data_IF_899844667153
#
_entry.id   IF_899844667153
#
_cell.length_a   1.000
_cell.length_b   1.000
_cell.length_c   1.000
_cell.angle_alpha   90.00
_cell.angle_beta   90.00
_cell.angle_gamma   90.00
#
_symmetry.space_group_name_H-M   'P 1'
#
loop_
_entity.id
_entity.type
_entity.pdbx_description
1 polymer ?
#
# COMPACT_ATOMS: atom_id res chain seq x y z
N UNK A 1 1.97 11.50 18.03
CA UNK A 1 2.44 10.19 18.45
C UNK A 1 4.22 10.44 18.74
N UNK A 2 4.50 10.00 19.89
CA UNK A 2 6.13 10.08 20.27
C UNK A 2 6.81 8.56 19.74
N UNK A 3 7.18 8.61 19.43
CA UNK A 3 8.30 7.13 19.23
C UNK A 3 9.78 7.44 19.64
N UNK A 4 10.34 6.05 20.47
CA UNK A 4 11.91 6.24 20.46
C UNK A 4 11.89 4.92 19.70
N UNK A 5 13.02 4.79 19.44
CA UNK A 5 13.60 3.70 18.68
C UNK A 5 15.12 3.55 19.16
N UNK A 6 15.85 2.54 19.50
CA UNK A 6 17.07 1.99 19.84
C UNK A 6 17.53 1.08 18.64
N UNK A 7 18.61 1.54 17.97
CA UNK A 7 19.41 0.36 16.97
C UNK A 7 20.93 0.34 17.39
N UNK A 8 20.91 -1.18 17.51
CA UNK A 8 22.52 -1.38 17.84
C UNK A 8 22.89 -2.22 16.68
N UNK A 9 24.25 -2.02 16.14
CA UNK A 9 25.25 -2.54 15.51
C UNK A 9 25.23 -3.99 16.16
N UNK A 10 25.57 -4.93 14.99
CA UNK A 10 25.77 -6.30 15.99
C UNK A 10 26.89 -6.84 14.89
N UNK A 11 28.40 -6.95 15.84
CA UNK A 11 29.63 -7.93 15.79
C UNK A 11 29.04 -8.99 15.32
N UNK A 12 29.23 -9.83 14.21
CA UNK A 12 29.25 -11.08 14.06
C UNK A 12 30.50 -11.70 14.30
N UNK A 13 30.69 -12.45 15.28
CA UNK A 13 31.96 -13.63 15.25
C UNK A 13 31.79 -14.45 15.11
N UNK A 14 33.09 -14.94 14.42
CA UNK A 14 33.31 -16.70 14.40
C UNK A 14 33.00 -17.07 14.88
N UNK A 15 32.36 -18.28 14.75
CA UNK A 15 32.40 -19.60 15.80
C UNK A 15 33.29 -20.40 15.61
N UNK A 16 34.43 -20.34 16.49
CA UNK A 16 35.27 -21.28 16.53
C UNK A 16 34.78 -22.56 16.76
N UNK A 17 35.68 -23.80 16.24
CA UNK A 17 34.95 -25.06 16.49
C UNK A 17 35.16 -25.82 17.86
N UNK A 18 35.79 -24.99 19.01
CA UNK A 18 35.87 -24.72 20.03
C UNK A 18 34.73 -24.19 21.23
N UNK A 19 33.67 -23.80 20.92
CA UNK A 19 32.85 -22.70 20.99
C UNK A 19 31.71 -23.69 21.70
N UNK A 20 31.54 -24.99 21.98
CA UNK A 20 31.34 -26.59 22.65
C UNK A 20 31.91 -26.28 24.02
N UNK A 21 32.91 -25.04 24.09
CA UNK A 21 33.63 -25.74 25.20
C UNK A 21 33.56 -24.57 26.70
N UNK A 22 32.48 -23.28 25.93
CA UNK A 22 32.06 -22.84 27.13
C UNK A 22 32.14 -21.35 27.35
N UNK A 23 33.29 -21.06 25.66
CA UNK A 23 34.19 -19.83 25.06
C UNK A 23 32.49 -19.03 24.56
N UNK A 24 32.82 -18.25 25.01
CA UNK A 24 31.52 -17.35 23.84
C UNK A 24 31.80 -16.66 22.58
N UNK A 25 31.27 -16.75 21.73
CA UNK A 25 31.70 -16.65 20.50
C UNK A 25 32.16 -15.21 19.99
N UNK A 26 32.09 -14.41 20.90
CA UNK A 26 32.92 -12.72 20.59
C UNK A 26 33.78 -12.56 21.48
N UNK A 27 34.66 -13.64 22.57
CA UNK A 27 35.62 -13.90 23.42
C UNK A 27 36.45 -14.68 22.25
N UNK A 28 37.90 -13.86 22.28
CA UNK A 28 39.48 -14.38 21.76
C UNK A 28 39.60 -15.50 22.55
N UNK A 29 40.03 -16.56 22.13
CA UNK A 29 40.24 -17.44 23.18
C UNK A 29 41.86 -17.22 23.84
N UNK A 30 42.02 -16.67 24.79
CA UNK A 30 43.21 -16.09 25.23
C UNK A 30 44.07 -17.31 25.15
N UNK A 31 45.31 -16.74 24.38
CA UNK A 31 46.67 -17.46 24.10
C UNK A 31 46.62 -18.42 22.95
N UNK A 32 45.83 -18.50 22.42
CA UNK A 32 45.54 -19.12 21.22
C UNK A 32 45.03 -18.26 20.01
N UNK A 33 45.43 -16.41 20.12
CA UNK A 33 45.15 -15.28 19.22
C UNK A 33 45.89 -16.40 17.68
N UNK A 34 47.35 -17.12 17.50
CA UNK A 34 47.50 -17.37 16.16
C UNK A 34 46.62 -18.13 15.50
N UNK A 35 45.89 -19.32 16.49
CA UNK A 35 45.50 -20.07 16.30
C UNK A 35 44.10 -19.61 15.37
N UNK A 36 43.72 -18.70 15.77
CA UNK A 36 42.44 -17.71 14.81
C UNK A 36 42.71 -17.03 13.98
N UNK A 37 44.18 -16.31 13.64
CA UNK A 37 44.98 -16.14 12.45
C UNK A 37 44.92 -17.32 11.52
N UNK A 38 45.41 -18.01 12.06
CA UNK A 38 45.15 -19.47 11.31
C UNK A 38 43.89 -19.87 10.62
N UNK A 39 42.92 -19.75 11.50
CA UNK A 39 41.30 -20.61 11.35
C UNK A 39 41.06 -19.82 10.38
N UNK A 40 41.35 -17.97 10.23
CA UNK A 40 40.39 -17.36 9.61
C UNK A 40 40.95 -16.98 8.38
N UNK A 41 42.67 -17.75 8.07
CA UNK A 41 43.12 -17.03 6.91
C UNK A 41 44.07 -15.63 7.12
N UNK A 42 45.02 -15.63 5.78
CA UNK A 42 44.87 -14.25 5.42
C UNK A 42 44.00 -13.60 4.31
N UNK A 43 43.14 -13.87 4.37
CA UNK A 43 41.66 -13.77 4.03
C UNK A 43 40.66 -13.87 4.88
N UNK A 44 40.96 -13.30 6.08
CA UNK A 44 39.93 -13.40 7.20
C UNK A 44 38.85 -12.96 6.60
N UNK A 45 38.16 -13.79 6.23
CA UNK A 45 36.58 -13.17 5.50
C UNK A 45 35.44 -12.72 6.68
N UNK A 46 36.02 -12.71 7.99
CA UNK A 46 35.09 -12.10 9.21
C UNK A 46 35.92 -10.54 9.64
N UNK A 47 37.11 -10.39 8.84
CA UNK A 47 37.70 -8.97 9.15
C UNK A 47 38.01 -8.25 7.65
N UNK A 48 37.82 -9.15 6.99
CA UNK A 48 38.42 -9.23 5.36
C UNK A 48 38.08 -7.71 4.75
N UNK A 49 37.12 -6.66 5.57
CA UNK A 49 37.33 -5.37 4.78
C UNK A 49 37.38 -4.64 6.11
N UNK A 50 38.63 -4.44 5.83
CA UNK A 50 39.24 -3.03 6.81
C UNK A 50 39.05 -3.38 8.36
N UNK A 51 39.14 -4.80 9.01
CA UNK A 51 38.71 -4.61 10.39
C UNK A 51 37.57 -4.35 10.61
N UNK A 52 36.60 -4.17 9.82
CA UNK A 52 34.95 -3.79 9.87
C UNK A 52 34.50 -5.58 10.41
N UNK A 53 34.31 -5.78 11.38
CA UNK A 53 33.37 -6.80 11.89
C UNK A 53 32.23 -7.04 10.38
N UNK A 54 31.55 -8.29 9.93
CA UNK A 54 30.57 -8.20 8.97
C UNK A 54 29.47 -7.67 10.39
N UNK A 55 29.43 -6.83 9.72
CA UNK A 55 28.30 -5.40 10.78
C UNK A 55 27.47 -6.03 9.31
N UNK A 56 26.20 -6.96 9.78
CA UNK A 56 25.06 -6.92 9.02
C UNK A 56 24.21 -6.14 9.57
N UNK A 57 24.07 -5.46 11.07
CA UNK A 57 23.88 -4.23 10.86
C UNK A 57 23.46 -2.90 10.47
N UNK A 58 23.48 -2.31 9.11
CA UNK A 58 23.61 -1.64 8.43
C UNK A 58 23.60 -0.06 9.65
N UNK A 59 25.27 0.29 10.06
CA UNK A 59 25.66 1.52 10.67
C UNK A 59 25.41 1.28 12.38
N UNK A 60 26.42 2.35 12.06
CA UNK A 60 26.77 2.66 14.13
C UNK A 60 25.59 2.60 14.90
N UNK A 61 25.57 1.81 16.21
CA UNK A 61 24.52 1.87 16.98
C UNK A 61 23.71 3.46 16.99
N UNK A 62 22.72 3.66 17.08
CA UNK A 62 22.12 4.84 17.42
C UNK A 62 20.25 4.99 18.37
N UNK A 63 20.22 6.12 19.02
CA UNK A 63 18.75 6.53 19.50
C UNK A 63 18.10 7.95 18.62
N UNK A 64 16.93 6.89 18.20
CA UNK A 64 16.16 8.40 17.75
C UNK A 64 14.72 8.06 17.92
N UNK A 65 14.72 9.24 18.24
CA UNK A 65 13.43 10.59 18.92
C UNK A 65 12.28 10.66 17.54
N UNK A 66 11.57 10.19 17.42
CA UNK A 66 10.39 10.70 16.58
C UNK A 66 8.93 11.20 17.27
N UNK A 67 8.77 12.17 16.66
CA UNK A 67 7.35 13.14 16.39
C UNK A 67 6.45 13.08 15.74
N UNK A 68 5.39 13.03 15.75
CA UNK A 68 4.47 12.84 14.75
C UNK A 68 3.09 13.78 14.89
N UNK A 69 2.61 14.19 14.48
CA UNK A 69 1.51 15.10 14.46
C UNK A 69 0.45 15.35 13.14
N UNK A 70 -0.57 14.67 13.25
CA UNK A 70 -1.10 15.13 12.51
C UNK A 70 -2.80 15.79 12.73
N UNK A 71 -3.22 16.49 12.11
CA UNK A 71 -4.51 17.53 11.84
C UNK A 71 -5.23 16.92 10.73
N UNK A 72 -6.22 16.77 11.14
CA UNK A 72 -7.30 16.38 10.01
C UNK A 72 -8.71 16.48 10.12
N UNK A 73 -9.30 17.58 9.12
CA UNK A 73 -10.72 17.88 9.44
C UNK A 73 -11.85 17.51 8.28
N UNK A 74 -12.89 17.13 8.55
CA UNK A 74 -14.06 17.18 7.03
C UNK A 74 -15.39 17.92 8.06
N UNK A 75 -15.81 18.13 6.83
CA UNK A 75 -16.96 19.28 7.01
C UNK A 75 -18.22 18.39 5.62
N UNK A 76 -19.24 17.96 6.28
CA UNK A 76 -20.37 17.19 5.11
C UNK A 76 -21.33 18.32 5.16
N UNK A 77 -21.82 18.36 4.34
CA UNK A 77 -23.30 19.00 3.95
C UNK A 77 -24.04 18.34 3.58
N UNK A 78 -25.31 17.64 4.07
CA UNK A 78 -26.21 16.41 2.96
C UNK A 78 -27.80 16.89 3.23
N UNK A 79 -28.12 17.13 1.90
CA UNK A 79 -29.84 17.26 1.59
C UNK A 79 -30.30 15.64 1.08
N UNK A 80 -31.61 15.45 1.78
CA UNK A 80 -32.25 14.40 1.36
C UNK A 80 -33.24 14.30 0.98
N UNK A 81 -34.23 13.72 0.40
CA UNK A 81 -35.49 13.65 0.02
C UNK A 81 -36.18 12.17 -0.53
N UNK A 82 -37.27 12.36 0.31
CA UNK A 82 -38.08 10.58 0.21
C UNK A 82 -39.36 10.56 -0.04
N UNK A 83 -39.97 9.99 -0.57
CA UNK A 83 -41.19 10.28 -0.73
C UNK A 83 -41.98 9.41 -1.21
N UNK A 84 -43.23 8.61 -1.09
CA UNK A 84 -43.76 7.56 -2.02
C UNK A 84 -44.74 8.25 -2.69
N UNK A 85 -45.18 7.95 -3.75
CA UNK A 85 -46.51 8.29 -4.75
C UNK A 85 -46.88 7.04 -5.25
N UNK A 86 -48.04 6.60 -4.42
CA UNK A 86 -48.35 5.53 -4.89
C UNK A 86 -47.54 4.31 -4.88
N UNK A 87 -47.42 3.60 -5.71
CA UNK A 87 -46.75 2.78 -6.00
C UNK A 87 -45.50 3.02 -6.12
N UNK A 88 -45.08 4.28 -6.58
CA UNK A 88 -43.91 4.66 -6.64
C UNK A 88 -43.32 5.49 -5.79
N UNK A 89 -42.02 4.84 -5.00
CA UNK A 89 -40.83 5.37 -4.15
C UNK A 89 -39.95 6.42 -4.74
N UNK A 90 -39.34 7.49 -4.85
CA UNK A 90 -38.52 8.62 -5.18
C UNK A 90 -37.75 8.60 -4.30
N UNK A 91 -36.26 8.69 -3.76
CA UNK A 91 -35.28 9.06 -2.98
C UNK A 91 -34.04 9.56 -3.22
N UNK A 92 -33.80 11.02 -3.16
CA UNK A 92 -32.63 11.53 -3.35
C UNK A 92 -31.98 12.02 -2.50
N UNK A 93 -31.12 12.39 -2.62
CA UNK A 93 -29.70 12.74 -1.75
C UNK A 93 -28.72 13.62 -2.66
N UNK A 94 -28.14 14.89 -1.95
CA UNK A 94 -27.32 15.70 -2.27
C UNK A 94 -25.84 16.07 -1.18
N UNK A 95 -25.08 15.79 -1.62
CA UNK A 95 -23.87 15.76 -0.20
C UNK A 95 -22.69 16.36 -0.86
N UNK A 96 -22.13 17.52 -0.13
CA UNK A 96 -21.25 18.16 -0.39
C UNK A 96 -19.96 17.34 0.48
N UNK A 97 -18.73 17.35 0.69
CA UNK A 97 -17.92 16.69 1.52
C UNK A 97 -16.65 17.60 1.36
N UNK A 98 -15.74 18.39 2.07
CA UNK A 98 -15.10 18.78 2.06
C UNK A 98 -13.70 18.11 3.67
N UNK A 99 -12.50 17.49 3.14
CA UNK A 99 -11.09 17.21 4.06
C UNK A 99 -10.01 17.88 3.65
N UNK A 100 -9.46 17.99 4.64
CA UNK A 100 -8.06 18.57 4.74
C UNK A 100 -7.50 17.61 6.10
N UNK A 101 -6.20 17.46 5.18
CA UNK A 101 -5.42 16.68 6.20
C UNK A 101 -3.78 17.30 6.01
N UNK A 102 -3.27 17.57 7.42
CA UNK A 102 -1.89 17.99 7.47
C UNK A 102 -1.23 17.05 8.62
N UNK A 103 0.25 16.63 8.24
CA UNK A 103 0.92 15.75 9.06
C UNK A 103 2.08 16.41 8.94
N UNK A 104 2.96 16.46 10.08
CA UNK A 104 4.43 16.68 10.53
C UNK A 104 5.12 15.52 11.17
N UNK A 105 6.54 15.59 10.52
CA UNK A 105 7.06 15.07 11.31
C UNK A 105 8.60 14.75 11.72
N UNK A 106 8.67 14.62 13.03
CA UNK A 106 9.85 15.32 13.07
C UNK A 106 10.97 13.93 13.69
N UNK A 107 12.01 13.73 13.36
CA UNK A 107 12.74 13.07 13.70
C UNK A 107 14.06 13.45 14.03
N UNK A 108 14.47 13.28 15.33
CA UNK A 108 16.07 13.49 16.16
C UNK A 108 17.05 12.33 16.25
N UNK A 109 18.03 12.27 15.92
CA UNK A 109 18.73 10.77 15.93
C UNK A 109 20.18 11.54 16.66
N UNK A 110 21.00 10.34 17.49
CA UNK A 110 22.09 10.72 17.70
C UNK A 110 22.91 9.40 17.70
N UNK A 111 23.77 8.97 16.59
CA UNK A 111 24.56 7.71 16.47
C UNK A 111 25.49 7.99 17.74
N UNK A 112 26.12 6.65 17.95
CA UNK A 112 27.14 5.85 18.90
C UNK A 112 26.90 6.49 20.36
N UNK A 113 26.00 6.12 21.15
CA UNK A 113 25.40 6.33 22.00
C UNK A 113 26.71 5.27 23.37
N UNK A 114 26.68 5.97 24.43
CA UNK A 114 27.24 5.42 24.94
C UNK A 114 26.74 4.09 25.65
N UNK A 115 27.94 2.81 25.45
CA UNK A 115 27.27 1.67 25.64
C UNK A 115 26.79 1.42 26.83
N UNK A 116 27.01 1.96 28.16
CA UNK A 116 26.01 1.71 29.73
C UNK A 116 24.76 2.43 29.86
N UNK A 117 24.46 2.98 28.63
CA UNK A 117 23.48 3.50 29.10
C UNK A 117 22.16 2.37 28.62
N UNK A 118 22.13 0.96 28.31
CA UNK A 118 21.09 0.14 28.08
C UNK A 118 19.74 0.45 27.33
N UNK A 119 20.00 1.35 26.72
CA UNK A 119 18.84 1.76 25.82
C UNK A 119 17.46 2.77 26.55
N UNK A 120 18.38 3.56 27.67
CA UNK A 120 17.59 4.14 28.79
C UNK A 120 17.63 5.86 27.42
N UNK A 121 16.21 6.27 27.70
CA UNK A 121 16.49 7.43 27.27
C UNK A 121 16.74 9.03 27.53
N UNK A 122 17.63 8.56 28.51
CA UNK A 122 17.94 9.69 29.51
C UNK A 122 19.46 9.78 29.15
N UNK A 123 20.58 9.95 28.03
CA UNK A 123 21.46 10.05 27.46
C UNK A 123 21.66 11.38 27.16
N UNK A 124 22.53 11.33 28.40
CA UNK A 124 23.36 12.81 28.22
C UNK A 124 24.48 13.21 27.88
N UNK A 125 25.18 12.38 27.24
CA UNK A 125 26.22 12.16 26.18
C UNK A 125 26.32 10.98 24.87
N UNK A 126 27.34 11.28 23.79
CA UNK A 126 26.61 10.56 22.82
C UNK A 126 28.23 11.17 22.23
N UNK A 127 28.92 10.23 20.90
CA UNK A 127 30.41 10.34 20.79
C UNK A 127 30.37 11.13 19.29
N UNK A 128 28.89 11.12 18.32
CA UNK A 128 28.90 11.60 17.23
C UNK A 128 27.68 12.61 16.88
N UNK A 129 27.77 12.69 15.70
CA UNK A 129 26.79 13.67 14.79
C UNK A 129 25.19 13.69 15.27
N UNK A 130 24.41 14.17 15.08
CA UNK A 130 22.98 14.20 15.54
C UNK A 130 22.65 14.56 14.31
N UNK A 131 21.33 13.80 13.55
CA UNK A 131 20.66 13.92 12.40
C UNK A 131 19.63 14.22 12.44
N UNK A 132 18.53 15.38 12.06
CA UNK A 132 17.56 15.68 12.39
C UNK A 132 16.71 15.69 10.98
N UNK A 133 15.83 15.14 11.18
CA UNK A 133 14.36 15.07 9.43
C UNK A 133 13.34 15.77 9.50
N UNK A 134 13.03 16.72 9.26
CA UNK A 134 11.53 17.82 9.04
C UNK A 134 10.67 16.96 7.72
N UNK A 135 9.35 16.45 8.24
CA UNK A 135 8.34 16.38 6.66
C UNK A 135 7.08 16.75 7.08
N UNK A 136 6.71 17.57 6.34
CA UNK A 136 5.46 18.02 6.22
C UNK A 136 4.85 17.12 5.22
N UNK A 137 3.19 16.98 5.22
CA UNK A 137 2.89 16.77 4.15
C UNK A 137 1.00 17.15 4.42
N UNK A 138 0.47 17.45 3.20
CA UNK A 138 -0.54 18.27 3.60
C UNK A 138 -1.50 17.64 1.65
N UNK A 139 -2.57 17.64 2.12
CA UNK A 139 -3.65 16.94 0.92
C UNK A 139 -5.52 17.58 1.31
N UNK A 140 -5.81 17.72 0.32
CA UNK A 140 -6.87 18.57 0.20
C UNK A 140 -7.74 17.53 -0.43
N UNK A 141 -9.13 17.11 -0.24
CA UNK A 141 -10.25 16.91 -1.05
C UNK A 141 -11.35 17.43 -0.91
N UNK A 142 -12.35 17.62 -2.08
CA UNK A 142 -13.86 18.34 -2.60
C UNK A 142 -14.22 17.37 -3.05
N UNK A 143 -15.55 17.06 -2.78
CA UNK A 143 -16.52 16.09 -3.20
C UNK A 143 -17.94 16.46 -3.45
N UNK A 144 -17.95 16.24 -4.30
CA UNK A 144 -20.15 16.60 -4.98
C UNK A 144 -20.43 14.82 -5.01
N UNK A 145 -21.40 14.73 -4.48
CA UNK A 145 -22.35 13.32 -4.55
C UNK A 145 -23.89 13.80 -4.49
N UNK A 146 -24.20 12.94 -6.08
CA UNK A 146 -25.71 12.74 -5.85
C UNK A 146 -26.25 11.38 -6.40
N UNK A 147 -27.26 11.25 -4.97
CA UNK A 147 -27.79 10.02 -5.98
C UNK A 147 -29.31 9.68 -5.96
N UNK A 148 -29.51 9.14 -6.44
CA UNK A 148 -31.43 8.91 -7.02
C UNK A 148 -31.65 7.53 -6.72
N UNK A 149 -32.77 6.78 -6.06
CA UNK A 149 -32.71 6.11 -5.60
C UNK A 149 -34.50 5.80 -6.21
N UNK A 150 -35.07 4.74 -6.89
CA UNK A 150 -36.48 4.92 -7.68
C UNK A 150 -36.85 2.99 -7.32
N UNK A 151 -38.15 3.02 -6.69
CA UNK A 151 -38.64 1.78 -6.59
C UNK A 151 -40.31 2.21 -7.13
N UNK A 152 -40.34 0.81 -7.51
CA UNK A 152 -41.71 1.05 -8.30
C UNK A 152 -42.49 -0.84 -7.22
N UNK A 153 -43.39 -0.28 -6.89
CA UNK A 153 -44.22 -1.28 -6.48
C UNK A 153 -43.66 -2.25 -5.78
N UNK A 154 -42.34 -1.57 -5.06
CA UNK A 154 -41.57 -2.70 -4.19
C UNK A 154 -40.68 -4.17 -5.19
N UNK A 155 -41.02 -3.80 -6.32
CA UNK A 155 -40.47 -5.07 -7.46
C UNK A 155 -39.38 -4.61 -8.28
N UNK A 156 -38.89 -3.34 -8.36
CA UNK A 156 -38.51 -2.93 -9.37
C UNK A 156 -37.48 -1.92 -8.65
N UNK A 157 -36.05 -2.20 -8.88
CA UNK A 157 -35.40 -0.89 -8.09
C UNK A 157 -34.32 -0.39 -8.85
N UNK A 158 -34.05 1.08 -8.93
CA UNK A 158 -33.05 1.77 -9.93
C UNK A 158 -32.44 2.50 -8.54
N UNK A 159 -30.86 2.83 -8.78
CA UNK A 159 -30.53 3.40 -8.24
C UNK A 159 -29.49 4.29 -9.17
N UNK A 160 -29.01 5.84 -9.34
CA UNK A 160 -28.16 6.48 -9.66
C UNK A 160 -27.33 6.90 -8.96
N UNK A 161 -26.23 7.39 -8.96
CA UNK A 161 -25.08 7.56 -8.65
C UNK A 161 -24.07 8.49 -9.11
N UNK A 162 -23.56 10.10 -8.85
CA UNK A 162 -22.93 10.76 -9.75
C UNK A 162 -22.12 10.96 -8.39
N UNK A 163 -20.52 10.80 -8.66
CA UNK A 163 -19.51 11.28 -7.44
C UNK A 163 -18.41 12.19 -8.29
N UNK A 164 -18.72 13.58 -8.08
CA UNK A 164 -17.31 14.28 -8.60
C UNK A 164 -16.11 14.74 -7.00
N UNK A 165 -14.71 14.45 -7.76
CA UNK A 165 -14.28 14.14 -6.27
C UNK A 165 -12.72 15.05 -7.19
N UNK A 166 -12.84 16.34 -6.35
CA UNK A 166 -10.99 17.01 -6.60
C UNK A 166 -10.48 16.59 -5.46
N UNK A 167 -8.93 16.46 -5.93
CA UNK A 167 -7.85 16.38 -5.13
C UNK A 167 -6.80 17.12 -5.44
N UNK A 168 -6.16 17.69 -4.51
CA UNK A 168 -5.17 18.40 -4.56
C UNK A 168 -3.70 17.70 -4.91
N UNK A 169 -3.65 16.25 -4.60
CA UNK A 169 -2.68 15.44 -5.42
C UNK A 169 -2.50 16.01 -6.30
N UNK A 170 -3.57 15.94 -7.53
CA UNK A 170 -2.86 16.45 -8.85
C UNK A 170 -2.59 17.53 -9.57
N UNK A 171 -2.32 17.78 -10.58
CA UNK A 171 -2.27 19.48 -11.24
C UNK A 171 -3.68 19.90 -11.28
N UNK A 172 -3.73 21.56 -11.11
CA UNK A 172 -5.05 22.12 -11.06
C UNK A 172 -5.95 21.53 -12.21
N UNK A 173 -5.40 21.07 -13.58
CA UNK A 173 -5.93 20.89 -14.63
C UNK A 173 -6.60 19.30 -14.31
N UNK A 174 -6.45 18.96 -13.72
CA UNK A 174 -6.02 17.32 -13.18
C UNK A 174 -7.11 16.85 -12.06
N UNK A 175 -7.54 18.20 -11.18
CA UNK A 175 -8.08 18.21 -9.65
C UNK A 175 -9.07 16.88 -9.80
N UNK A 176 -10.29 17.28 -10.61
CA UNK A 176 -11.51 16.41 -10.95
C UNK A 176 -11.62 14.85 -11.58
N UNK A 177 -12.28 14.47 -10.85
CA UNK A 177 -12.61 13.36 -11.52
C UNK A 177 -14.12 12.93 -11.24
N UNK A 178 -14.71 12.40 -12.52
CA UNK A 178 -15.99 12.22 -12.79
C UNK A 178 -16.71 10.32 -12.38
N UNK A 179 -17.40 9.97 -11.34
CA UNK A 179 -17.13 8.66 -11.04
C UNK A 179 -19.09 8.10 -10.71
N UNK A 180 -19.24 8.37 -12.43
CA UNK A 180 -20.90 7.44 -12.01
C UNK A 180 -21.00 6.24 -11.59
N UNK A 181 -22.09 5.97 -11.40
CA UNK A 181 -22.69 4.63 -10.96
C UNK A 181 -23.98 4.04 -11.29
N UNK A 182 -24.92 2.96 -11.65
CA UNK A 182 -26.07 2.73 -11.53
C UNK A 182 -25.81 1.19 -11.18
N UNK A 183 -27.11 0.80 -10.69
CA UNK A 183 -27.27 -0.10 -10.30
C UNK A 183 -29.18 -0.21 -10.18
N UNK A 184 -29.34 -1.45 -11.01
CA UNK A 184 -30.82 -2.28 -10.40
C UNK A 184 -31.28 -3.06 -10.09
N UNK A 185 -32.18 -3.76 -9.63
CA UNK A 185 -32.54 -4.80 -8.96
C UNK A 185 -33.92 -5.40 -9.50
N UNK A 186 -34.54 -6.17 -9.25
CA UNK A 186 -35.52 -7.07 -9.25
C UNK A 186 -36.18 -7.85 -8.33
N UNK A 187 -37.35 -7.70 -7.32
CA UNK A 187 -37.52 -8.58 -6.72
C UNK A 187 -38.67 -9.54 -7.34
N UNK A 188 -38.05 -10.39 -8.17
CA UNK A 188 -38.87 -11.84 -8.75
C UNK A 188 -39.92 -12.53 -7.62
N UNK A 189 -39.77 -12.38 -6.63
CA UNK A 189 -40.69 -13.69 -5.63
C UNK A 189 -41.88 -12.61 -5.11
N UNK A 190 -41.66 -10.85 -5.88
CA UNK A 190 -42.53 -9.94 -5.55
C UNK A 190 -43.89 -10.42 -6.58
N UNK A 191 -43.45 -10.93 -8.43
CA UNK A 191 -44.31 -11.48 -8.83
C UNK A 191 -45.55 -12.15 -8.91
N UNK A 192 -46.99 -11.84 -9.22
CA UNK A 192 -48.07 -12.86 -9.31
C UNK A 192 -47.83 -13.93 -9.61
N UNK A 193 -47.00 -13.56 -10.64
CA UNK A 193 -46.78 -15.24 -11.79
C UNK A 193 -46.19 -16.03 -10.97
N UNK A 194 -44.85 -15.13 -10.45
CA UNK A 194 -44.28 -16.02 -9.39
C UNK A 194 -44.87 -16.30 -8.19
N UNK A 195 -45.36 -16.21 -7.40
CA UNK A 195 -46.10 -16.72 -6.04
C UNK A 195 -46.72 -17.69 -6.37
N UNK A 196 -47.42 -17.41 -7.64
CA UNK A 196 -48.47 -18.37 -7.81
C UNK A 196 -47.95 -19.70 -8.42
N UNK A 197 -46.65 -19.70 -8.77
CA UNK A 197 -46.09 -20.51 -9.64
C UNK A 197 -45.05 -22.13 -8.52
N UNK A 198 -44.35 -20.89 -7.63
CA UNK A 198 -43.14 -21.04 -7.17
C UNK A 198 -43.10 -20.76 -5.72
N UNK A 199 -43.88 -21.84 -5.20
CA UNK A 199 -43.99 -21.88 -3.67
C UNK A 199 -42.81 -22.35 -2.10
N UNK A 200 -41.83 -22.83 -3.42
CA UNK A 200 -41.43 -22.88 -2.53
C UNK A 200 -39.82 -22.55 -1.93
N UNK A 201 -40.04 -21.14 -3.22
CA UNK A 201 -39.14 -20.23 -3.05
C UNK A 201 -40.05 -18.93 -2.15
N UNK A 202 -39.10 -18.22 -1.23
CA UNK A 202 -39.62 -17.37 -0.39
C UNK A 202 -38.97 -16.24 -0.79
N UNK A 203 -38.10 -16.03 -0.76
CA UNK A 203 -37.54 -14.29 -1.70
C UNK A 203 -36.29 -15.10 -2.68
N UNK A 204 -36.70 -14.16 -3.72
CA UNK A 204 -35.55 -14.09 -4.64
C UNK A 204 -35.64 -12.42 -5.27
N UNK A 205 -34.46 -12.58 -5.53
CA UNK A 205 -34.13 -10.78 -5.90
C UNK A 205 -32.30 -11.31 -6.58
N UNK A 206 -32.84 -10.51 -8.12
CA UNK A 206 -31.69 -10.43 -9.11
C UNK A 206 -31.60 -8.99 -8.89
N UNK A 207 -30.12 -8.71 -9.12
CA UNK A 207 -29.29 -7.17 -8.64
C UNK A 207 -27.98 -7.55 -10.10
N UNK A 208 -27.76 -5.82 -10.23
CA UNK A 208 -26.80 -5.83 -11.45
C UNK A 208 -26.34 -4.34 -10.79
N UNK A 209 -25.03 -3.91 -11.22
CA UNK A 209 -24.53 -3.03 -10.85
C UNK A 209 -23.64 -2.45 -12.18
N UNK A 210 -23.08 -1.53 -12.23
CA UNK A 210 -21.83 -1.11 -13.02
C UNK A 210 -21.94 0.32 -12.88
N UNK A 211 -20.84 0.82 -12.17
CA UNK A 211 -19.77 1.89 -11.99
C UNK A 211 -18.53 2.08 -12.28
N UNK A 212 -18.16 3.31 -11.79
CA UNK A 212 -16.40 3.59 -12.32
C UNK A 212 -16.27 4.12 -10.74
N UNK A 213 -15.14 3.61 -10.20
CA UNK A 213 -14.23 4.74 -9.16
C UNK A 213 -13.22 5.17 -9.62
N UNK A 214 -12.65 6.11 -9.07
CA UNK A 214 -11.35 6.61 -8.81
C UNK A 214 -10.90 6.66 -7.98
N UNK A 215 -9.06 6.61 -8.25
CA UNK A 215 -7.91 6.45 -6.83
C UNK A 215 -7.28 7.39 -7.03
N UNK A 216 -6.85 8.21 -6.05
CA UNK A 216 -5.74 9.45 -6.03
C UNK A 216 -4.24 9.09 -5.76
N UNK A 217 -3.73 7.77 -6.05
CA UNK A 217 -2.96 7.42 -5.37
C UNK A 217 -1.67 7.71 -5.46
N UNK A 218 -1.38 9.12 -5.40
CA UNK A 218 -0.04 9.72 -5.58
C UNK A 218 -0.15 10.37 -3.92
N UNK A 219 1.17 10.93 -4.30
CA UNK A 219 1.43 12.11 -3.29
C UNK A 219 0.97 13.58 -3.51
N UNK A 220 0.72 14.47 -2.35
CA UNK A 220 0.61 15.74 -2.91
C UNK A 220 1.96 16.38 -3.43
N UNK A 221 1.43 17.63 -4.07
CA UNK A 221 2.58 18.35 -5.07
C UNK A 221 3.59 17.57 -5.36
N UNK A 222 3.12 16.39 -6.12
CA UNK A 222 3.79 15.75 -7.13
C UNK A 222 4.31 16.39 -8.51
N UNK A 223 3.48 16.87 -8.77
CA UNK A 223 3.26 17.65 -10.21
C UNK A 223 4.40 19.04 -10.38
N UNK A 224 4.71 19.42 -9.24
CA UNK A 224 5.44 20.76 -8.77
C UNK A 224 6.43 20.45 -9.13
N UNK A 225 7.24 21.14 -9.96
CA UNK A 225 9.07 21.04 -10.38
C UNK A 225 9.60 21.48 -8.99
N UNK A 226 10.40 20.59 -8.10
CA UNK A 226 11.68 21.01 -7.16
C UNK A 226 12.92 21.02 -7.45
N UNK A 227 13.54 22.16 -6.83
CA UNK A 227 15.02 22.06 -7.32
C UNK A 227 15.42 22.30 -5.58
N UNK A 228 16.89 21.52 -5.70
CA UNK A 228 17.28 21.69 -4.26
C UNK A 228 18.91 22.31 -4.73
N UNK A 229 19.37 23.43 -3.82
CA UNK A 229 20.34 23.71 -3.60
C UNK A 229 21.54 23.00 -3.25
N UNK A 230 22.39 22.51 -4.32
CA UNK A 230 23.80 21.96 -4.00
C UNK A 230 24.98 23.02 -3.53
N UNK A 231 25.08 22.85 -2.52
CA UNK A 231 26.49 23.50 -1.76
C UNK A 231 27.53 22.98 -2.35
N UNK A 232 27.74 21.75 -3.05
CA UNK A 232 29.34 21.53 -2.74
C UNK A 232 29.26 21.31 -4.43
N UNK A 233 28.78 21.27 -5.68
CA UNK A 233 29.06 21.31 -6.82
C UNK A 233 28.42 22.43 -7.26
N UNK A 234 29.18 22.69 -9.12
CA UNK A 234 28.51 23.91 -9.62
C UNK A 234 29.68 24.81 -9.83
N UNK A 235 29.82 25.92 -10.70
CA UNK A 235 31.13 27.06 -10.78
C UNK A 235 30.77 27.99 -9.26
N UNK A 236 32.19 28.18 -9.25
CA UNK A 236 32.46 28.82 -7.85
C UNK A 236 32.66 30.24 -8.46
N UNK A 237 31.92 31.18 -7.64
CA UNK A 237 31.01 32.23 -7.58
C UNK A 237 31.85 33.46 -6.27
N UNK A 238 32.86 34.46 -6.49
CA UNK A 238 33.42 35.12 -5.80
C UNK A 238 35.20 34.16 -5.28
N UNK A 239 35.82 34.98 -4.63
CA UNK A 239 36.99 34.62 -4.30
C UNK A 239 36.94 34.49 -2.69
N UNK A 240 37.01 32.96 -2.65
CA UNK A 240 37.24 32.62 -1.16
C UNK A 240 38.73 32.83 -0.39
N UNK A 241 38.77 32.78 0.50
CA UNK A 241 39.85 32.77 1.40
C UNK A 241 39.93 31.30 2.55
N UNK A 242 40.36 30.12 1.81
CA UNK A 242 40.55 28.91 2.30
C UNK A 242 39.79 27.87 2.05
N UNK A 243 40.09 27.35 2.97
CA UNK A 243 39.46 25.42 2.63
C UNK A 243 37.53 25.54 1.64
N UNK A 244 37.08 26.50 2.01
CA UNK A 244 36.00 26.88 1.45
C UNK A 244 35.78 28.00 0.58
N UNK A 245 36.62 27.61 -0.61
CA UNK A 245 37.19 28.63 -1.57
C UNK A 245 35.20 29.37 -2.51
N UNK A 246 34.62 30.09 -2.13
CA UNK A 246 33.77 30.77 -2.99
C UNK A 246 32.24 29.68 -2.88
N UNK A 247 30.79 30.49 -2.79
CA UNK A 247 30.21 29.90 -2.76
C UNK A 247 29.46 28.90 -4.13
N UNK A 248 29.63 28.13 -4.36
CA UNK A 248 29.02 27.51 -5.05
C UNK A 248 27.41 27.56 -5.20
N UNK A 249 26.93 28.13 -5.77
CA UNK A 249 25.24 27.90 -6.04
C UNK A 249 24.80 27.28 -7.04
N UNK A 250 25.37 26.21 -7.39
CA UNK A 250 24.07 25.19 -8.07
C UNK A 250 22.82 24.77 -7.35
N UNK A 251 22.11 25.12 -8.53
CA UNK A 251 20.47 24.76 -8.75
C UNK A 251 20.32 23.30 -9.33
N UNK A 252 20.30 22.73 -8.43
CA UNK A 252 19.98 20.93 -8.97
C UNK A 252 18.94 20.93 -9.28
N UNK A 253 18.36 20.60 -10.15
CA UNK A 253 16.85 19.64 -10.66
C UNK A 253 16.37 18.37 -9.33
N UNK A 254 15.59 18.27 -8.60
CA UNK A 254 15.32 17.71 -8.15
C UNK A 254 15.36 15.90 -9.02
N UNK A 255 15.61 14.79 -8.33
CA UNK A 255 15.87 13.76 -9.60
C UNK A 255 15.04 13.21 -9.90
N UNK A 256 13.92 13.58 -9.15
CA UNK A 256 12.64 12.89 -10.04
C UNK A 256 11.78 13.96 -10.94
N UNK A 257 11.42 13.49 -12.09
CA UNK A 257 10.64 13.81 -13.06
C UNK A 257 8.92 14.69 -12.62
N UNK A 258 8.51 15.31 -13.09
CA UNK A 258 7.12 15.60 -12.73
C UNK A 258 6.57 15.00 -14.42
N UNK A 259 5.03 14.80 -13.41
CA UNK A 259 4.13 14.47 -14.58
C UNK A 259 3.11 15.45 -14.14
N UNK A 260 2.96 16.75 -14.94
CA UNK A 260 1.63 16.58 -14.69
C UNK A 260 0.02 16.53 -15.19
N UNK A 261 0.70 15.50 -16.05
CA UNK A 261 -0.61 14.60 -16.93
C UNK A 261 -0.99 13.80 -15.69
N UNK A 262 -0.64 13.42 -14.62
CA UNK A 262 -1.17 12.33 -13.72
C UNK A 262 -2.41 12.98 -13.48
N UNK A 263 -3.63 11.93 -13.23
CA UNK A 263 -4.76 12.04 -12.99
C UNK A 263 -5.48 10.66 -12.49
N UNK A 264 -6.61 10.82 -12.21
CA UNK A 264 -7.78 9.84 -11.39
C UNK A 264 -6.76 8.28 -12.27
N UNK A 265 -6.35 7.15 -11.75
CA UNK A 265 -6.80 5.83 -12.05
C UNK A 265 -8.42 5.80 -12.02
N UNK A 266 -8.51 4.80 -12.75
CA UNK A 266 -10.00 4.66 -13.54
C UNK A 266 -9.89 3.23 -13.25
N UNK A 267 -11.18 2.76 -12.47
CA UNK A 267 -11.80 0.97 -11.71
C UNK A 267 -13.32 1.30 -12.44
N UNK A 268 -13.19 0.17 -13.45
CA UNK A 268 -14.59 -0.22 -14.02
C UNK A 268 -14.88 -1.34 -13.38
N UNK A 269 -16.37 -1.07 -12.38
CA UNK A 269 -16.81 -2.50 -12.14
C UNK A 269 -18.29 -2.68 -12.14
N UNK A 270 -18.52 -4.18 -12.63
CA UNK A 270 -19.36 -4.62 -12.88
C UNK A 270 -19.98 -6.04 -12.13
N UNK A 271 -20.99 -5.83 -11.37
CA UNK A 271 -21.59 -6.94 -10.06
C UNK A 271 -22.57 -7.66 -10.80
N UNK A 272 -22.80 -9.13 -10.75
CA UNK A 272 -24.43 -9.09 -10.70
C UNK A 272 -24.57 -10.25 -9.35
N UNK A 273 -25.67 -10.02 -8.67
CA UNK A 273 -25.95 -10.87 -7.75
C UNK A 273 -27.09 -11.39 -7.61
N UNK A 274 -27.29 -12.50 -6.88
CA UNK A 274 -28.54 -12.86 -6.95
C UNK A 274 -29.05 -13.32 -5.19
N UNK A 275 -29.79 -13.13 -4.44
CA UNK A 275 -30.51 -13.16 -3.13
C UNK A 275 -31.67 -14.05 -3.02
N UNK A 276 -31.57 -15.49 -2.34
CA UNK A 276 -32.42 -16.57 -2.75
C UNK A 276 -32.62 -17.07 -0.86
N UNK A 277 -33.90 -16.82 -0.70
CA UNK A 277 -34.62 -17.61 0.54
C UNK A 277 -35.47 -18.68 0.40
N UNK A 278 -35.34 -19.86 1.07
CA UNK A 278 -35.75 -21.11 0.63
C UNK A 278 -36.17 -21.44 1.94
N UNK A 279 -37.09 -22.62 2.23
CA UNK A 279 -37.79 -23.48 3.78
C UNK A 279 -38.48 -22.42 4.76
N UNK A 280 -39.15 -21.51 4.78
CA UNK A 280 -39.42 -20.65 5.03
C UNK A 280 -38.88 -19.73 5.54
N UNK A 281 -37.68 -19.15 5.20
CA UNK A 281 -36.45 -18.38 5.30
C UNK A 281 -35.41 -18.97 6.33
N UNK A 282 -35.50 -20.21 6.28
CA UNK A 282 -34.44 -20.87 7.29
C UNK A 282 -33.17 -20.87 6.34
N UNK A 283 -32.73 -21.10 4.99
CA UNK A 283 -32.45 -21.33 4.65
C UNK A 283 -31.84 -20.35 3.50
N UNK A 284 -30.73 -19.55 3.52
CA UNK A 284 -30.59 -18.17 2.65
C UNK A 284 -29.23 -18.25 1.77
N UNK A 285 -29.19 -18.20 1.12
CA UNK A 285 -28.18 -17.39 -0.11
C UNK A 285 -28.05 -16.45 -0.81
N UNK A 286 -26.68 -15.73 -0.71
CA UNK A 286 -26.10 -14.27 -0.95
C UNK A 286 -25.20 -15.08 -2.21
N UNK A 287 -25.24 -14.68 -3.53
CA UNK A 287 -24.12 -15.21 -4.68
C UNK A 287 -23.74 -13.73 -5.10
N UNK A 288 -22.72 -13.70 -5.25
CA UNK A 288 -21.98 -12.54 -6.41
C UNK A 288 -21.05 -12.96 -7.13
N UNK A 289 -20.87 -12.24 -7.99
CA UNK A 289 -19.67 -12.78 -9.45
C UNK A 289 -19.26 -10.74 -9.94
N UNK A 290 -18.17 -10.92 -9.85
CA UNK A 290 -17.74 -9.42 -9.83
C UNK A 290 -16.81 -9.87 -11.36
N UNK A 291 -16.41 -8.73 -11.89
CA UNK A 291 -15.49 -8.11 -12.80
C UNK A 291 -15.12 -6.47 -12.24
N UNK A 292 -13.64 -6.29 -12.02
CA UNK A 292 -12.90 -5.20 -12.19
C UNK A 292 -12.41 -4.91 -13.07
N UNK A 293 -12.29 -3.79 -14.09
CA UNK A 293 -11.31 -3.31 -14.68
C UNK A 293 -10.56 -2.09 -14.36
N UNK A 294 -9.51 -2.42 -14.03
CA UNK A 294 -8.72 -0.97 -13.19
C UNK A 294 -7.61 -0.67 -14.58
N UNK A 295 -7.78 0.35 -14.96
CA UNK A 295 -7.09 1.12 -16.25
C UNK A 295 -6.78 2.29 -15.86
N UNK A 296 -5.52 2.88 -16.28
CA UNK A 296 -4.57 3.82 -16.63
C UNK A 296 -4.27 4.37 -14.75
N UNK A 297 -3.92 3.18 -14.03
CA UNK A 297 -3.31 3.14 -12.90
C UNK A 297 -1.79 4.00 -13.18
N UNK A 298 -1.99 5.05 -11.86
CA UNK A 298 -0.52 5.30 -11.74
C UNK A 298 0.40 4.29 -11.07
N UNK A 299 1.71 4.52 -12.11
CA UNK A 299 2.75 3.48 -11.79
C UNK A 299 4.14 4.16 -12.01
N UNK A 300 5.28 3.66 -11.41
CA UNK A 300 6.52 3.88 -11.39
C UNK A 300 7.09 3.08 -12.96
N UNK A 301 7.65 4.24 -14.11
CA UNK A 301 7.76 4.03 -15.34
C UNK A 301 9.31 3.81 -14.84
N UNK A 302 10.11 2.31 -14.99
CA UNK A 302 11.12 2.55 -14.81
C UNK A 302 12.44 1.74 -16.06
N UNK A 303 11.25 1.77 -17.25
CA UNK A 303 12.51 1.55 -18.62
C UNK A 303 13.33 2.54 -18.89
N UNK A 304 14.13 2.24 -18.63
CA UNK A 304 15.66 3.42 -19.17
C UNK A 304 15.08 4.25 -19.70
N UNK A 305 15.16 5.59 -19.02
CA UNK A 305 15.14 6.63 -19.29
C UNK A 305 16.58 6.78 -19.50
N UNK A 306 17.03 7.01 -20.72
CA UNK A 306 18.67 7.12 -20.88
C UNK A 306 19.32 8.38 -19.82
N UNK A 307 20.33 7.60 -19.49
CA UNK A 307 21.37 8.45 -18.44
C UNK A 307 21.35 10.05 -18.26
N UNK A 308 21.44 10.18 -20.00
CA UNK A 308 21.13 11.46 -20.38
C UNK A 308 20.14 12.78 -19.92
N UNK A 309 19.23 12.32 -19.33
CA UNK A 309 17.87 12.91 -19.04
C UNK A 309 18.41 13.13 -17.80
N UNK A 310 19.58 12.47 -16.88
CA UNK A 310 19.67 13.00 -15.51
C UNK A 310 18.44 13.54 -14.27
N UNK A 311 17.50 12.47 -14.61
CA UNK A 311 16.55 12.40 -13.55
C UNK A 311 16.16 10.92 -13.73
N UNK A 312 15.51 10.55 -12.43
CA UNK A 312 14.75 9.37 -12.40
C UNK A 312 12.87 9.69 -13.11
N UNK A 313 12.57 8.50 -13.42
CA UNK A 313 11.45 8.65 -13.68
C UNK A 313 10.06 9.23 -13.17
N UNK A 314 9.32 9.80 -13.92
CA UNK A 314 7.85 10.26 -13.03
C UNK A 314 6.88 9.01 -13.30
N UNK A 315 6.26 8.87 -11.86
CA UNK A 315 4.54 7.92 -12.38
C UNK A 315 4.09 8.86 -13.57
N UNK A 316 3.33 7.44 -14.19
CA UNK A 316 2.71 7.48 -15.64
C UNK A 316 1.18 6.79 -15.31
N UNK A 317 0.07 7.28 -16.18
CA UNK A 317 -1.26 6.27 -15.83
C UNK A 317 -1.12 5.86 -17.11
N UNK A 318 -0.47 4.58 -17.00
CA UNK A 318 -0.69 3.38 -17.42
C UNK A 318 -0.84 2.27 -17.76
N UNK A 319 -1.04 1.67 -16.39
CA UNK A 319 -0.96 0.08 -15.58
C UNK A 319 -2.13 0.13 -15.48
N UNK A 320 -2.54 -1.75 -15.96
CA UNK A 320 -4.02 -2.39 -16.07
C UNK A 320 -3.77 -3.37 -15.25
N UNK A 321 -4.96 -3.51 -15.04
CA UNK A 321 -4.92 -4.34 -13.81
C UNK A 321 -6.75 -5.25 -13.85
N UNK A 322 -6.70 -6.20 -14.21
CA UNK A 322 -7.89 -7.04 -13.95
C UNK A 322 -8.19 -7.67 -13.01
N UNK A 323 -9.33 -7.83 -11.92
CA UNK A 323 -9.86 -8.42 -10.98
C UNK A 323 -11.02 -8.59 -11.60
N UNK A 324 -11.09 -10.08 -10.72
CA UNK A 324 -12.51 -11.30 -10.82
C UNK A 324 -12.79 -11.83 -9.87
N UNK A 325 -13.95 -12.46 -9.59
CA UNK A 325 -14.38 -13.42 -8.64
C UNK A 325 -16.00 -13.35 -8.40
N UNK A 326 -15.87 -14.23 -6.93
CA UNK A 326 -17.17 -14.70 -7.00
C UNK A 326 -17.44 -14.58 -5.53
N UNK A 327 -18.45 -14.71 -4.75
CA UNK A 327 -18.68 -14.83 -3.89
C UNK A 327 -19.82 -15.21 -3.02
N UNK A 328 -19.75 -16.30 -2.19
CA UNK A 328 -21.09 -17.33 -1.80
C UNK A 328 -21.64 -16.88 -0.60
N UNK A 329 -22.59 -16.78 -0.29
CA UNK A 329 -22.89 -16.62 1.54
C UNK A 329 -24.04 -17.18 1.64
N UNK A 330 -24.06 -18.67 2.60
CA UNK A 330 -24.92 -19.28 3.10
C UNK A 330 -25.58 -19.38 4.22
N UNK A 331 -26.45 -19.21 4.54
CA UNK A 331 -27.09 -18.87 6.06
C UNK A 331 -28.28 -20.10 6.54
N UNK A 332 -28.32 -20.63 7.70
CA UNK A 332 -29.20 -21.27 7.96
C UNK A 332 -29.54 -20.61 9.35
N UNK A 333 -31.21 -20.62 9.41
CA UNK A 333 -31.35 -20.19 10.59
C UNK A 333 -32.33 -21.44 10.87
N UNK A 334 -32.37 -21.60 12.04
CA UNK A 334 -33.63 -22.57 12.85
C UNK A 334 -33.68 -22.26 14.24
N UNK A 335 -34.88 -22.97 14.68
CA UNK A 335 -35.41 -22.91 16.18
C UNK A 335 -35.88 -24.37 16.39
N UNK A 336 -35.20 -24.72 17.99
CA UNK A 336 -35.42 -25.90 18.38
C UNK A 336 -36.25 -25.66 19.67
N UNK A 337 -37.76 -26.09 19.89
CA UNK A 337 -38.32 -26.49 20.88
C UNK A 337 -38.91 -24.66 20.71
N UNK A 338 -38.90 -23.56 21.67
CA UNK A 338 -39.60 -22.65 21.94
C UNK A 338 -38.72 -21.25 22.05
N UNK A 339 -37.44 -21.96 22.68
CA UNK A 339 -36.86 -21.16 23.46
C UNK A 339 -35.79 -20.91 22.70
N UNK A 340 -34.78 -21.91 21.77
CA UNK A 340 -33.31 -21.75 20.99
C UNK A 340 -33.10 -21.53 19.79
N UNK A 341 -32.57 -20.47 19.95
CA UNK A 341 -32.51 -20.08 18.19
C UNK A 341 -31.26 -20.27 17.70
N UNK A 342 -30.68 -20.55 16.53
CA UNK A 342 -29.73 -20.46 16.22
C UNK A 342 -29.67 -20.13 14.82
N UNK A 343 -27.56 -19.69 14.24
CA UNK A 343 -27.67 -19.11 13.02
C UNK A 343 -26.48 -19.55 12.76
N UNK A 344 -26.23 -20.62 11.47
CA UNK A 344 -25.44 -21.17 11.33
C UNK A 344 -25.07 -20.53 10.14
N UNK A 345 -23.53 -19.50 9.17
CA UNK A 345 -23.52 -19.00 8.12
C UNK A 345 -22.29 -19.55 7.89
N UNK A 346 -21.77 -19.78 6.41
CA UNK A 346 -20.67 -20.29 5.62
C UNK A 346 -20.75 -19.03 4.34
N UNK A 347 -19.76 -18.73 4.58
CA UNK A 347 -18.73 -17.39 3.50
C UNK A 347 -17.42 -18.51 3.00
N UNK A 348 -17.84 -18.27 1.72
CA UNK A 348 -16.81 -18.28 1.12
C UNK A 348 -17.04 -17.54 -0.76
N UNK A 349 -15.02 -17.32 -0.73
CA UNK A 349 -15.35 -16.56 -1.80
C UNK A 349 -13.80 -16.97 -3.15
N UNK A 350 -14.07 -16.88 -4.24
CA UNK A 350 -13.11 -16.84 -5.39
C UNK A 350 -12.33 -15.45 -5.77
N UNK A 351 -11.33 -15.19 -5.45
CA UNK A 351 -11.15 -13.98 -6.47
C UNK A 351 -9.61 -14.26 -7.08
N UNK A 352 -9.55 -13.74 -8.25
CA UNK A 352 -8.30 -13.87 -9.15
C UNK A 352 -7.77 -12.88 -9.96
N UNK A 353 -6.93 -12.38 -10.36
CA UNK A 353 -6.40 -11.29 -11.11
C UNK A 353 -5.47 -11.24 -12.22
N UNK A 354 -5.16 -10.87 -13.04
CA UNK A 354 -4.53 -10.57 -14.06
C UNK A 354 -3.39 -9.20 -14.47
N UNK A 355 -2.55 -9.14 -14.73
CA UNK A 355 -1.83 -7.93 -14.59
C UNK A 355 -1.86 -7.91 -16.14
N UNK A 356 -2.41 -6.85 -16.92
CA UNK A 356 -2.14 -6.61 -18.53
C UNK A 356 -1.46 -5.59 -19.20
N UNK A 357 -1.32 -4.54 -18.30
CA UNK A 357 0.01 -3.43 -18.66
C UNK A 357 0.73 -3.20 -17.49
N UNK A 358 2.28 -3.45 -17.63
CA UNK A 358 3.09 -2.57 -16.46
C UNK A 358 4.17 -2.51 -17.20
N UNK A 359 5.14 -1.79 -16.67
CA UNK A 359 6.81 -1.53 -16.82
C UNK A 359 7.19 -3.12 -16.22
N UNK A 360 8.31 -3.39 -16.62
CA UNK A 360 9.11 -4.85 -15.90
C UNK A 360 10.17 -5.33 -17.11
N UNK A 361 11.04 -5.53 -16.27
CA UNK A 361 12.34 -6.31 -16.59
C UNK A 361 12.12 -7.76 -17.37
N UNK A 362 12.32 -7.78 -18.45
CA UNK A 362 12.13 -9.45 -19.02
C UNK A 362 13.30 -10.75 -18.53
N UNK A 363 14.24 -10.00 -17.98
CA UNK A 363 15.02 -10.95 -17.11
C UNK A 363 15.21 -11.41 -15.55
N UNK A 364 13.87 -10.72 -15.65
CA UNK A 364 13.21 -11.10 -14.14
C UNK A 364 12.05 -11.93 -14.32
N UNK A 365 11.34 -12.51 -14.94
CA UNK A 365 9.80 -12.92 -15.35
C UNK A 365 9.44 -13.91 -14.13
N UNK A 366 10.49 -14.15 -13.69
CA UNK A 366 10.30 -15.09 -12.75
C UNK A 366 9.98 -14.60 -11.34
N UNK A 367 10.47 -13.81 -10.78
CA UNK A 367 10.82 -13.00 -9.88
C UNK A 367 9.86 -12.16 -9.25
N UNK A 368 9.65 -11.21 -10.37
CA UNK A 368 8.60 -9.91 -10.21
C UNK A 368 7.07 -10.32 -11.26
N UNK A 369 6.34 -9.55 -10.53
CA UNK A 369 5.10 -9.46 -11.42
C UNK A 369 5.23 -8.63 -13.13
N UNK A 370 4.86 -9.18 -14.11
CA UNK A 370 4.80 -9.43 -15.04
C UNK A 370 3.48 -8.41 -15.54
N UNK A 371 3.72 -8.78 -17.13
CA UNK A 371 2.15 -8.86 -18.24
C UNK A 371 1.51 -9.98 -17.91
N UNK A 372 0.61 -11.13 -18.01
CA UNK A 372 0.17 -11.87 -17.81
C UNK A 372 -0.25 -12.33 -17.02
N UNK A 373 1.14 -12.35 -15.71
CA UNK A 373 1.03 -12.20 -14.32
C UNK A 373 -0.04 -11.93 -13.36
N UNK A 374 -0.44 -12.86 -11.57
CA UNK A 374 -1.28 -12.57 -11.07
C UNK A 374 -0.14 -11.43 -10.48
N UNK A 375 -0.72 -10.28 -9.62
CA UNK A 375 0.07 -9.58 -8.32
C UNK A 375 0.25 -10.28 -7.20
N UNK A 376 0.06 -11.35 -7.31
CA UNK A 376 0.18 -11.87 -5.84
C UNK A 376 1.18 -13.60 -6.69
N UNK A 377 1.89 -13.83 -7.12
CA UNK A 377 3.02 -14.61 -7.31
C UNK A 377 3.68 -15.51 -6.07
N UNK A 378 3.13 -15.37 -4.85
CA UNK A 378 4.09 -15.70 -3.98
C UNK A 378 5.39 -15.36 -3.76
N UNK A 379 5.90 -16.14 -2.72
CA UNK A 379 7.39 -15.81 -2.75
C UNK A 379 8.28 -16.89 -3.12
N UNK A 380 9.20 -16.53 -3.84
CA UNK A 380 9.78 -17.41 -4.57
C UNK A 380 11.40 -17.43 -3.98
N UNK A 381 12.09 -18.18 -3.61
CA UNK A 381 13.88 -18.40 -3.08
C UNK A 381 14.13 -20.18 -3.74
N UNK A 382 15.18 -19.79 -3.39
CA UNK A 382 15.81 -21.06 -3.83
C UNK A 382 15.88 -22.15 -3.13
N UNK A 383 15.33 -23.26 -3.84
CA UNK A 383 15.59 -24.49 -2.57
C UNK A 383 16.91 -25.38 -2.37
N UNK A 384 17.12 -24.90 -1.16
CA UNK A 384 18.54 -25.63 -0.67
C UNK A 384 18.72 -27.33 -0.70
N UNK A 385 19.51 -27.53 -1.55
CA UNK A 385 19.71 -28.52 -2.33
C UNK A 385 20.68 -29.47 -1.12
N UNK A 386 21.26 -28.70 -0.03
CA UNK A 386 22.15 -29.38 0.88
C UNK A 386 23.61 -28.24 0.94
N UNK A 387 24.46 -28.50 1.59
CA UNK A 387 26.08 -28.29 1.54
C UNK A 387 26.69 -29.39 0.65
N UNK A 388 27.51 -28.92 -0.38
CA UNK A 388 28.54 -29.43 -0.89
C UNK A 388 29.71 -30.21 0.33
N UNK A 389 29.75 -31.44 -0.15
CA UNK A 389 30.48 -32.40 1.11
C UNK A 389 32.08 -33.08 0.40
N UNK A 390 31.72 -32.43 -0.93
CA UNK A 390 33.46 -32.86 -1.82
C UNK A 390 33.52 -32.70 -3.35
N UNK A 391 34.48 -32.20 -3.32
CA UNK A 391 35.13 -30.92 -4.50
C UNK A 391 34.41 -31.60 -5.85
N UNK A 392 33.24 -33.15 -5.85
CA UNK A 392 32.90 -33.63 -7.24
C UNK A 392 31.26 -33.48 -6.85
N UNK A 393 30.75 -33.02 -5.92
CA UNK A 393 29.74 -31.82 -5.86
C UNK A 393 29.51 -30.72 -6.20
N UNK A 394 30.64 -30.19 -7.08
CA UNK A 394 30.69 -28.64 -7.59
C UNK A 394 30.42 -29.00 -8.71
N UNK A 395 31.08 -30.14 -9.64
CA UNK A 395 31.28 -31.07 -11.13
C UNK A 395 29.60 -30.84 -11.70
#
# INVERSE_FOLDING_TARGET
TKNNQYGSSYELYYMSKRAGSGNHLYTPIQGQESLYEELLGENNFLLANNGSAINNASGDPYLSRTMSRADNYQMNFTASYDRDFGSHHVGALFSIEKSEAESEYLVGQVTNPYEFTNGQSNLVQYNSESTTEFKRAESGTLSYIGRVNYAYADKYLFEFLLRSDASTKFAPENYWGFFPSVSAGWIMSQEDWFKNNVKWVDYLKIRGSFGLTGRDNTKAWQWMQNYAVDKDKGPIFGVGTSTNAGNHITINKDISAVNRDAHWDKSYKANFGLDFNVLNNRLSFNIDGYYEWNREMLLPYSASIPGTVGTQSANFNYGELDTYGMELSVTWRDRIGKDFKYKVSVNTGYTDNKVLMMDWETNQRYMKIHEGSRTDMGTWGMQCLGMFRSYQDID
#
